data_IF_297180849932
#
_entry.id   IF_297180849932
#
_cell.length_a   1.000
_cell.length_b   1.000
_cell.length_c   1.000
_cell.angle_alpha   90.00
_cell.angle_beta   90.00
_cell.angle_gamma   90.00
#
_symmetry.space_group_name_H-M   'P 1'
#
loop_
_entity.id
_entity.type
_entity.pdbx_description
1 polymer ?
#
# COMPACT_ATOMS: atom_id res chain seq x y z
N UNK A 1 -9.63 12.38 11.41
CA UNK A 1 -9.65 12.44 9.92
C UNK A 1 -8.45 11.42 9.29
N UNK A 2 -8.64 11.25 7.91
CA UNK A 2 -7.89 10.58 6.69
C UNK A 2 -6.68 10.20 7.27
N UNK A 3 -5.83 11.81 7.59
CA UNK A 3 -4.34 11.76 8.01
C UNK A 3 -4.19 10.80 9.19
N UNK A 4 -4.91 10.92 10.05
CA UNK A 4 -4.80 10.31 11.43
C UNK A 4 -4.80 8.75 11.51
N UNK A 5 -5.59 8.42 10.53
CA UNK A 5 -5.63 7.01 10.06
C UNK A 5 -4.45 5.99 9.39
N UNK A 6 -3.86 6.90 8.51
CA UNK A 6 -2.79 6.86 7.90
C UNK A 6 -1.64 6.75 8.68
N UNK A 7 -1.62 7.81 9.56
CA UNK A 7 -0.58 7.65 10.67
C UNK A 7 -0.56 6.82 12.08
N UNK A 8 -1.89 5.59 11.92
CA UNK A 8 -1.63 5.37 13.18
C UNK A 8 -1.73 3.76 12.74
N UNK A 9 -0.69 2.78 13.56
CA UNK A 9 -0.61 1.31 13.12
C UNK A 9 1.22 1.24 12.58
N UNK A 10 1.67 0.04 12.50
CA UNK A 10 2.70 -0.55 12.48
C UNK A 10 2.76 -0.03 11.08
N UNK A 11 4.01 0.24 10.41
CA UNK A 11 4.55 0.96 9.27
C UNK A 11 3.91 0.13 7.94
N UNK A 12 3.55 -1.47 8.33
CA UNK A 12 2.94 -1.91 6.96
C UNK A 12 0.97 -1.38 6.85
N UNK A 13 0.45 -1.34 7.89
CA UNK A 13 -0.63 -0.77 7.78
C UNK A 13 -1.04 0.19 6.94
N UNK A 14 -0.13 1.61 7.88
CA UNK A 14 0.16 2.66 6.56
C UNK A 14 -0.30 2.38 5.05
N UNK A 15 1.11 1.55 4.55
CA UNK A 15 1.45 0.89 3.17
C UNK A 15 0.10 0.49 2.53
N UNK A 16 -0.38 -0.76 3.52
CA UNK A 16 -1.44 -1.48 2.85
C UNK A 16 -2.93 -0.39 2.63
N UNK A 17 -3.28 0.61 3.93
CA UNK A 17 -4.13 2.01 3.28
C UNK A 17 -4.11 2.63 1.96
N UNK A 18 -2.60 3.04 1.89
CA UNK A 18 -2.24 3.69 0.96
C UNK A 18 -2.77 2.84 -0.35
N UNK A 19 -2.26 1.72 -0.25
CA UNK A 19 -2.70 0.57 -1.92
C UNK A 19 -3.99 0.26 -2.11
N UNK A 20 -4.54 0.45 -0.67
CA UNK A 20 -6.28 0.22 -1.04
C UNK A 20 -6.87 1.41 -1.19
N UNK A 21 -6.00 2.48 -0.87
CA UNK A 21 -7.16 3.78 -1.54
C UNK A 21 -6.57 4.08 -3.19
N UNK A 22 -5.40 3.38 -3.48
CA UNK A 22 -5.18 4.06 -4.79
C UNK A 22 -6.03 2.79 -6.03
N UNK A 23 -6.42 1.86 -5.31
CA UNK A 23 -7.31 0.70 -5.75
C UNK A 23 -8.06 1.23 -5.82
N UNK A 24 -8.70 2.18 -5.03
CA UNK A 24 -10.63 2.41 -5.11
C UNK A 24 -10.26 3.46 -5.77
N UNK A 25 -9.52 4.24 -5.57
CA UNK A 25 -9.41 5.57 -6.71
C UNK A 25 -8.88 5.35 -8.41
N UNK A 26 -8.57 4.09 -8.63
CA UNK A 26 -8.59 3.43 -9.82
C UNK A 26 -10.02 3.15 -10.59
N UNK A 27 -9.61 4.00 -11.84
CA UNK A 27 -10.54 3.49 -13.01
C UNK A 27 -10.63 2.02 -13.31
N UNK A 28 -9.29 1.49 -13.52
CA UNK A 28 -9.03 0.64 -14.00
C UNK A 28 -8.23 -0.40 -12.79
N UNK A 29 -8.45 -2.16 -13.49
CA UNK A 29 -7.82 -2.83 -12.66
C UNK A 29 -6.75 -3.28 -11.72
N UNK A 30 -5.73 -1.75 -12.06
CA UNK A 30 -4.22 -1.33 -11.76
C UNK A 30 -4.36 -0.13 -11.67
N UNK A 31 -3.40 0.58 -10.45
CA UNK A 31 -3.22 1.72 -10.11
C UNK A 31 -1.88 2.33 -10.64
N UNK A 32 -1.14 3.68 -10.27
CA UNK A 32 0.14 3.69 -10.71
C UNK A 32 0.74 3.45 -8.67
N UNK A 33 1.94 2.33 -9.00
CA UNK A 33 2.72 2.12 -7.46
C UNK A 33 3.67 3.36 -7.14
N UNK A 34 3.36 4.08 -6.40
CA UNK A 34 4.36 4.89 -5.94
C UNK A 34 6.22 4.41 -5.86
N UNK A 35 7.35 5.30 -5.53
CA UNK A 35 8.24 4.88 -5.53
C UNK A 35 8.55 4.78 -3.90
N UNK A 36 9.43 3.93 -3.09
CA UNK A 36 9.52 3.89 -2.13
C UNK A 36 9.47 4.81 -1.45
N UNK A 37 10.44 5.78 -1.99
CA UNK A 37 10.86 6.66 -1.32
C UNK A 37 9.13 8.09 -1.27
N UNK A 38 8.81 8.02 -2.38
CA UNK A 38 7.53 8.57 -2.22
C UNK A 38 6.28 8.21 -0.96
N UNK A 39 6.25 6.72 -1.73
CA UNK A 39 5.90 6.26 0.14
C UNK A 39 5.84 6.14 1.41
N UNK A 40 7.48 6.62 1.60
CA UNK A 40 8.17 7.20 2.75
C UNK A 40 7.63 8.39 3.15
N UNK A 41 7.96 9.65 1.89
CA UNK A 41 7.30 11.03 2.34
C UNK A 41 5.76 11.22 2.49
N UNK A 42 5.23 10.33 2.09
CA UNK A 42 3.30 10.38 1.89
C UNK A 42 2.91 9.63 3.18
N UNK A 43 3.69 8.34 3.56
CA UNK A 43 3.13 8.26 4.85
C UNK A 43 3.65 8.40 6.29
N UNK A 44 4.83 9.25 6.15
CA UNK A 44 5.73 9.50 7.39
C UNK A 44 6.07 7.99 8.24
N UNK A 45 7.38 7.41 7.25
CA UNK A 45 7.78 6.20 6.96
C UNK A 45 8.94 6.13 7.00
N UNK A 46 10.30 5.57 7.16
CA UNK A 46 11.53 5.37 6.72
C UNK A 46 11.08 4.97 4.59
N UNK A 47 12.06 4.86 3.65
CA UNK A 47 12.02 4.67 2.50
C UNK A 47 11.92 2.98 2.79
N UNK A 48 13.19 2.48 3.50
CA UNK A 48 13.68 0.88 4.08
C UNK A 48 12.16 0.31 4.55
N UNK A 49 11.39 1.11 5.92
CA UNK A 49 9.61 0.60 6.23
C UNK A 49 9.01 0.41 4.61
N UNK A 50 8.73 1.36 3.93
CA UNK A 50 8.12 0.88 2.42
C UNK A 50 8.93 -0.09 2.18
N UNK A 51 9.87 -0.33 1.47
CA UNK A 51 10.62 -1.42 1.15
C UNK A 51 9.99 -2.71 1.24
N UNK A 52 10.40 -2.70 2.75
CA UNK A 52 9.96 -3.74 4.08
C UNK A 52 8.73 -4.30 3.29
N UNK A 53 7.41 -3.45 3.43
CA UNK A 53 6.27 -3.68 3.68
C UNK A 53 5.79 -4.46 2.65
N UNK A 54 6.21 -3.34 0.89
CA UNK A 54 6.04 -4.14 -0.26
C UNK A 54 6.83 -5.43 -0.22
N UNK A 55 7.80 -5.52 -0.40
CA UNK A 55 8.46 -6.93 -0.49
C UNK A 55 7.87 -8.13 0.19
N UNK A 56 7.03 -7.84 1.35
CA UNK A 56 6.15 -8.50 2.14
C UNK A 56 4.91 -9.09 1.57
N UNK A 57 4.37 -7.77 0.73
CA UNK A 57 2.72 -7.75 -0.17
C UNK A 57 3.17 -8.29 -0.93
N UNK A 58 4.52 -8.50 -1.79
CA UNK A 58 4.53 -9.36 -3.55
C UNK A 58 5.20 -10.75 -2.74
N UNK A 59 5.57 -10.84 -1.33
CA UNK A 59 6.04 -12.39 -1.32
C UNK A 59 4.48 -12.97 -1.07
N UNK A 60 4.03 -12.79 -0.13
CA UNK A 60 2.12 -12.78 0.34
C UNK A 60 1.37 -12.72 -1.07
N UNK A 61 1.87 -12.42 -2.36
CA UNK A 61 0.72 -12.44 -3.59
C UNK A 61 -0.33 -11.07 -3.54
N UNK A 62 -0.41 -10.38 -2.47
CA UNK A 62 -1.63 -9.50 -1.64
C UNK A 62 -0.97 -8.48 -3.27
N UNK A 63 0.43 -7.79 -3.01
CA UNK A 63 0.56 -6.88 -4.17
C UNK A 63 0.94 -7.39 -5.54
N UNK A 64 0.49 -7.12 -6.62
CA UNK A 64 1.18 -7.93 -8.15
C UNK A 64 1.63 -6.68 -8.94
N UNK A 65 2.96 -6.44 -8.73
CA UNK A 65 3.59 -5.26 -10.07
C UNK A 65 3.41 -6.05 -11.46
N UNK A 66 2.95 -5.00 -12.13
CA UNK A 66 3.00 -5.11 -13.66
C UNK A 66 3.66 -4.12 -14.59
N UNK A 67 3.59 -4.10 -15.33
CA UNK A 67 4.52 -2.92 -16.03
C UNK A 67 4.62 -1.65 -16.12
N UNK A 68 4.92 -0.85 -15.99
CA UNK A 68 5.04 1.11 -16.34
C UNK A 68 4.66 0.99 -15.21
N UNK A 69 5.49 0.46 -13.81
CA UNK A 69 5.15 1.33 -12.72
C UNK A 69 3.79 0.75 -12.02
N UNK A 70 2.98 0.28 -12.88
CA UNK A 70 1.27 0.23 -12.85
C UNK A 70 1.59 -1.17 -11.13
N UNK A 71 0.82 -1.40 -10.20
CA UNK A 71 0.45 -2.69 -9.53
C UNK A 71 -1.20 -3.05 -9.66
N UNK A 72 -1.68 -4.65 -9.25
CA UNK A 72 -3.23 -4.56 -9.30
C UNK A 72 -2.65 -5.03 -7.46
N UNK A 73 -3.64 -4.96 -6.33
CA UNK A 73 -3.59 -5.58 -5.20
C UNK A 73 -5.02 -6.88 -5.39
N UNK A 74 -4.65 -7.81 -4.49
CA UNK A 74 -5.55 -8.62 -3.81
C UNK A 74 -6.23 -7.98 -2.42
N UNK A 75 -7.42 -7.50 -3.23
CA UNK A 75 -7.59 -6.48 -2.54
C UNK A 75 -8.87 -7.11 -1.09
N UNK A 76 -9.30 -8.32 -1.27
CA UNK A 76 -10.25 -9.20 0.04
C UNK A 76 -9.16 -9.47 0.87
N UNK A 77 -7.37 -9.69 0.32
CA UNK A 77 -6.56 -10.43 1.21
C UNK A 77 -6.36 -9.19 2.27
N UNK A 78 -5.94 -8.31 1.48
CA UNK A 78 -5.66 -7.09 1.86
C UNK A 78 -6.24 -6.12 2.80
N UNK A 79 -7.44 -6.41 2.52
CA UNK A 79 -8.12 -5.63 3.88
C UNK A 79 -8.32 -6.56 4.89
N UNK A 80 -8.90 -7.93 4.42
CA UNK A 80 -8.60 -9.03 5.75
C UNK A 80 -7.18 -8.76 6.59
N UNK A 81 -6.39 -8.76 6.64
CA UNK A 81 -5.57 -8.64 7.57
C UNK A 81 -5.34 -7.29 8.21
N UNK A 82 -5.49 -5.62 7.20
CA UNK A 82 -5.23 -4.17 7.71
C UNK A 82 -6.82 -3.77 7.88
N UNK A 83 -7.64 -4.33 7.73
CA UNK A 83 -8.86 -3.62 8.53
C UNK A 83 -8.79 -4.04 10.03
N UNK A 84 -8.30 -3.49 10.77
CA UNK A 84 -8.41 -2.84 11.60
C UNK A 84 -8.91 -1.16 11.72
N UNK A 85 -10.49 -1.30 12.71
CA UNK A 85 -11.54 -0.26 12.60
C UNK A 85 -11.05 1.01 13.25
#
# INVERSE_FOLDING_TARGET
TWITRLSTGHSKGRVARLLLLLDETSTDDSFFLPTRDDMGAMLGITTESASKATAEFKRKGWLKPLQHSRACIDRLELSAEFDEA
#
